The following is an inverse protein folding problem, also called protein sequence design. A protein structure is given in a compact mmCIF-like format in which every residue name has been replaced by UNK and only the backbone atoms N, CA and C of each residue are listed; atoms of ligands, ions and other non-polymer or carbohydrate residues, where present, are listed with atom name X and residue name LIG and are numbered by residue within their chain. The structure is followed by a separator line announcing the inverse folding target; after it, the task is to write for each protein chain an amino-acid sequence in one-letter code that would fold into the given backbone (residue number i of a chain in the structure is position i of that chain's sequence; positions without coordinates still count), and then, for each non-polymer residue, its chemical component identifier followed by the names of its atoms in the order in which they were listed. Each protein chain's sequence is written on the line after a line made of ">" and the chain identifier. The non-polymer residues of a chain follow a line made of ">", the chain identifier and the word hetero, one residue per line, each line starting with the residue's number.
data_IF_681472183673
#
_entry.id   IF_681472183673
#
_cell.length_a   1.000
_cell.length_b   1.000
_cell.length_c   1.000
_cell.angle_alpha   90.00
_cell.angle_beta   90.00
_cell.angle_gamma   90.00
#
_symmetry.space_group_name_H-M   'P 1'
#
loop_
_entity.id
_entity.type
_entity.pdbx_description
1 polymer ?
#
# COMPACT_ATOMS: atom_id res chain seq x y z
N UNK A 1 24.46 -8.90 -5.35
CA UNK A 1 23.29 -9.27 -5.00
C UNK A 1 22.12 -8.34 -5.18
N UNK A 2 21.11 -8.71 -5.52
CA UNK A 2 20.01 -7.71 -5.94
C UNK A 2 18.65 -8.69 -5.40
N UNK A 3 19.03 -9.78 -4.75
CA UNK A 3 17.51 -10.46 -4.80
C UNK A 3 16.34 -10.15 -3.28
N UNK A 4 15.43 -10.06 -3.73
CA UNK A 4 14.58 -10.23 -2.15
C UNK A 4 14.94 -11.15 -1.15
N UNK A 5 14.91 -10.95 -0.26
CA UNK A 5 14.16 -11.86 1.28
C UNK A 5 13.47 -12.80 0.73
N UNK A 6 12.09 -11.78 0.49
CA UNK A 6 11.05 -12.98 0.83
C UNK A 6 10.04 -11.79 -0.75
N UNK A 7 9.45 -12.48 -1.17
CA UNK A 7 8.52 -11.97 -2.35
C UNK A 7 7.48 -12.96 -2.23
N UNK A 8 6.49 -12.18 -1.54
CA UNK A 8 4.87 -12.74 -2.01
C UNK A 8 3.87 -11.77 -2.95
N UNK A 9 2.54 -12.55 -3.58
CA UNK A 9 1.10 -12.00 -3.71
C UNK A 9 0.22 -12.66 -3.91
N UNK A 10 -1.01 -12.06 -4.20
CA UNK A 10 -2.20 -13.21 -4.67
C UNK A 10 -2.88 -12.37 -5.47
N UNK A 11 -3.65 -13.14 -6.53
CA UNK A 11 -4.79 -12.72 -7.23
C UNK A 11 -6.00 -12.41 -6.38
N UNK A 12 -6.50 -11.13 -5.71
CA UNK A 12 -7.90 -10.59 -5.42
C UNK A 12 -8.60 -10.89 -6.80
N UNK A 13 -10.05 -11.85 -6.30
CA UNK A 13 -10.46 -12.39 -7.39
C UNK A 13 -11.85 -11.50 -7.42
N UNK A 14 -12.65 -11.63 -8.73
CA UNK A 14 -13.59 -11.26 -8.54
C UNK A 14 -14.32 -11.09 -7.93
N UNK A 15 -14.59 -12.35 -7.00
CA UNK A 15 -15.51 -12.73 -5.76
C UNK A 15 -15.37 -12.39 -4.85
N UNK A 16 -14.08 -11.87 -4.82
CA UNK A 16 -13.46 -11.61 -3.33
C UNK A 16 -13.93 -9.92 -3.87
N UNK A 17 -13.98 -9.42 -4.38
CA UNK A 17 -13.49 -7.85 -4.57
C UNK A 17 -15.04 -7.31 -4.82
N UNK A 18 -16.15 -8.16 -5.07
CA UNK A 18 -17.48 -8.25 -5.12
C UNK A 18 -18.46 -7.36 -4.47
N UNK A 19 -18.30 -7.94 -2.88
CA UNK A 19 -18.49 -7.26 -1.74
C UNK A 19 -18.27 -5.62 -1.67
N UNK A 20 -17.16 -5.07 -2.25
CA UNK A 20 -16.77 -3.18 -2.37
C UNK A 20 -17.58 -2.74 -3.34
N UNK A 21 -18.13 -1.90 -3.34
CA UNK A 21 -18.61 -0.72 -3.81
C UNK A 21 -17.68 0.09 -4.38
N UNK A 22 -16.54 0.54 -3.84
CA UNK A 22 -15.65 1.54 -4.10
C UNK A 22 -13.95 0.71 -3.95
N UNK A 23 -13.23 1.07 -4.53
CA UNK A 23 -11.88 0.87 -4.48
C UNK A 23 -11.50 1.06 -2.85
N UNK A 24 -11.68 2.13 -2.45
CA UNK A 24 -11.29 2.94 -1.40
C UNK A 24 -11.66 2.16 0.09
N UNK A 25 -13.24 1.14 -0.13
CA UNK A 25 -13.73 0.21 0.66
C UNK A 25 -12.92 -1.11 1.07
N UNK A 26 -12.13 -1.04 0.33
CA UNK A 26 -10.97 -2.02 0.33
C UNK A 26 -9.74 -2.20 0.60
N UNK A 27 -9.62 -0.73 1.66
CA UNK A 27 -8.63 -0.67 2.46
C UNK A 27 -7.83 -1.50 3.47
N UNK A 28 -8.95 -1.86 4.18
CA UNK A 28 -8.85 -3.17 5.52
C UNK A 28 -8.44 -4.03 4.71
N UNK A 29 -9.35 -4.39 3.84
CA UNK A 29 -9.10 -6.23 3.28
C UNK A 29 -7.49 -5.99 2.66
N UNK A 30 -7.11 -5.16 2.14
CA UNK A 30 -5.83 -5.17 1.30
C UNK A 30 -4.78 -5.03 2.51
N UNK A 31 -5.15 -4.38 3.66
CA UNK A 31 -4.19 -4.36 4.42
C UNK A 31 -4.07 -5.65 5.11
N UNK A 32 -4.89 -5.91 5.95
CA UNK A 32 -5.08 -7.03 6.31
C UNK A 32 -4.61 -8.25 5.64
N UNK A 33 -4.63 -8.39 4.38
CA UNK A 33 -3.83 -9.48 3.63
C UNK A 33 -2.50 -9.19 3.46
N UNK A 34 -1.58 -8.37 3.42
CA UNK A 34 0.03 -7.81 3.64
C UNK A 34 0.28 -8.43 4.57
N UNK A 35 -0.44 -7.87 6.08
CA UNK A 35 -0.19 -7.83 7.05
C UNK A 35 -0.23 -10.22 7.63
N UNK A 36 -1.12 -10.51 6.76
CA UNK A 36 -1.21 -11.54 6.67
C UNK A 36 -0.42 -12.74 6.38
N UNK A 37 -0.02 -11.72 5.28
CA UNK A 37 1.59 -12.89 4.46
C UNK A 37 2.37 -12.59 5.20
N UNK A 38 2.97 -11.17 6.06
CA UNK A 38 4.02 -11.21 6.60
C UNK A 38 4.10 -12.17 7.75
N UNK A 39 2.98 -11.97 8.57
CA UNK A 39 2.97 -13.09 9.67
C UNK A 39 3.14 -14.66 9.03
N UNK A 40 2.57 -14.92 7.72
CA UNK A 40 2.84 -16.67 7.56
C UNK A 40 3.96 -16.68 7.28
N UNK A 41 4.95 -15.90 7.04
CA UNK A 41 6.16 -15.74 6.30
C UNK A 41 7.29 -16.16 7.86
N UNK A 42 6.43 -15.89 9.23
CA UNK A 42 7.54 -14.92 9.90
C UNK A 42 8.49 -13.66 10.09
N UNK A 43 7.56 -12.79 9.20
CA UNK A 43 8.44 -11.36 9.04
C UNK A 43 7.78 -10.32 10.26
N UNK A 44 8.34 -10.21 11.29
CA UNK A 44 8.49 -8.73 12.04
C UNK A 44 8.06 -7.92 10.96
N UNK A 45 7.32 -7.26 11.91
CA UNK A 45 6.89 -5.27 11.37
C UNK A 45 7.74 -5.06 12.27
N UNK A 46 9.02 -4.93 11.27
CA UNK A 46 10.53 -3.90 11.87
C UNK A 46 11.23 -3.58 10.57
N UNK A 47 11.01 -2.50 10.26
CA UNK A 47 11.56 -1.91 8.98
C UNK A 47 11.92 -0.95 9.06
N UNK A 48 13.11 -0.31 8.56
CA UNK A 48 14.00 0.32 8.46
C UNK A 48 13.02 1.48 7.43
N UNK A 49 12.13 1.31 6.34
CA UNK A 49 11.60 2.06 5.75
C UNK A 49 10.20 1.26 5.08
N UNK A 50 9.03 1.95 4.62
CA UNK A 50 8.27 1.07 3.55
C UNK A 50 7.92 1.88 2.43
N UNK A 51 7.83 1.04 1.13
CA UNK A 51 7.62 1.59 0.12
C UNK A 51 6.27 1.34 -0.87
N UNK A 52 5.58 1.81 -1.10
CA UNK A 52 4.92 1.26 -2.17
C UNK A 52 4.65 2.09 -3.49
N UNK A 53 4.07 1.51 -4.42
CA UNK A 53 4.20 1.69 -5.64
C UNK A 53 3.09 3.16 -5.57
N UNK A 54 3.39 4.16 -6.18
CA UNK A 54 2.68 5.17 -6.06
C UNK A 54 1.02 5.24 -7.09
N UNK A 55 -0.11 5.81 -6.78
CA UNK A 55 -1.19 6.22 -7.49
C UNK A 55 -1.27 6.81 -8.23
N UNK A 56 -2.94 7.46 -8.18
CA UNK A 56 -3.32 8.26 -9.19
C UNK A 56 -3.09 9.71 -8.69
N UNK A 57 -1.74 10.08 -8.58
CA UNK A 57 -1.35 11.31 -8.16
C UNK A 57 -1.40 12.18 -9.37
N UNK A 58 -1.09 13.56 -9.17
CA UNK A 58 -0.93 14.69 -9.80
C UNK A 58 0.62 14.60 -10.72
N UNK A 59 0.59 14.99 -11.75
CA UNK A 59 2.04 15.13 -12.21
C UNK A 59 2.77 15.52 -11.49
N UNK A 60 4.10 14.76 -11.29
CA UNK A 60 4.94 14.89 -10.54
C UNK A 60 6.26 14.52 -10.99
N UNK A 61 8.06 15.14 -11.14
CA UNK A 61 8.80 14.68 -11.59
C UNK A 61 8.81 13.50 -11.18
N UNK A 62 9.67 13.08 -11.55
CA UNK A 62 10.53 11.33 -10.87
C UNK A 62 11.00 11.24 -9.98
N UNK A 63 10.82 10.39 -9.37
CA UNK A 63 11.59 10.39 -7.82
C UNK A 63 11.19 9.68 -7.01
N UNK A 64 11.49 9.63 -5.33
CA UNK A 64 11.23 9.17 -4.07
C UNK A 64 10.31 10.07 -3.69
N UNK A 65 9.29 10.10 -3.24
CA UNK A 65 8.59 11.07 -1.84
C UNK A 65 8.11 10.50 -1.18
N UNK A 66 8.48 11.08 0.19
CA UNK A 66 8.00 11.04 1.15
C UNK A 66 6.14 11.16 1.13
N UNK A 67 5.73 10.47 2.08
CA UNK A 67 3.72 9.80 2.34
C UNK A 67 3.71 11.04 2.98
N UNK A 68 2.77 11.60 2.76
CA UNK A 68 2.27 12.80 3.22
C UNK A 68 0.45 13.04 3.40
N UNK A 69 -0.17 13.72 4.00
CA UNK A 69 -1.49 13.71 3.88
C UNK A 69 -2.27 14.35 2.68
N UNK A 70 -1.75 14.86 2.59
CA UNK A 70 -1.89 15.75 1.16
C UNK A 70 -1.99 14.39 -0.32
N UNK A 71 -1.05 14.04 -0.20
CA UNK A 71 -0.56 12.82 -0.92
C UNK A 71 -2.36 11.86 -0.92
N UNK A 72 -2.34 11.11 0.30
CA UNK A 72 -3.38 10.10 1.05
C UNK A 72 -4.21 10.96 0.37
N UNK A 73 -4.56 12.24 0.94
CA UNK A 73 -6.00 12.99 0.46
C UNK A 73 -6.26 13.18 -1.17
N UNK A 74 -4.95 13.53 -1.83
CA UNK A 74 -5.38 13.45 -3.51
C UNK A 74 -5.22 12.24 -3.81
N UNK A 75 -4.79 10.78 -3.28
CA UNK A 75 -5.43 9.13 -3.74
C UNK A 75 -6.90 9.02 -3.64
N UNK A 76 -7.28 9.27 -2.10
CA UNK A 76 -8.65 8.69 -1.68
C UNK A 76 -9.81 9.77 -2.66
N UNK A 77 -9.35 11.06 -3.08
CA UNK A 77 -10.45 11.70 -4.42
C UNK A 77 -9.72 12.13 -5.92
N UNK A 78 -8.93 10.96 -6.01
CA UNK A 78 -8.55 10.66 -7.23
C UNK A 78 -9.87 10.63 -8.19
N UNK A 79 -9.81 11.12 -9.64
CA UNK A 79 -11.23 11.35 -10.44
C UNK A 79 -11.81 9.72 -10.83
N UNK A 80 -10.21 8.65 -11.03
CA UNK A 80 -10.74 7.55 -10.96
C UNK A 80 -10.35 6.50 -9.99
N UNK A 81 -11.03 5.96 -10.13
CA UNK A 81 -10.70 4.53 -8.86
C UNK A 81 -9.52 3.37 -9.66
N UNK A 82 -8.49 3.14 -8.60
CA UNK A 82 -7.58 2.21 -8.86
C UNK A 82 -6.93 1.87 -7.36
N UNK A 83 -6.87 0.50 -7.65
CA UNK A 83 -6.24 -0.45 -6.10
C UNK A 83 -5.11 0.16 -6.11
N UNK A 84 -4.22 0.58 -6.69
CA UNK A 84 -2.86 1.44 -6.49
C UNK A 84 -3.02 2.49 -5.88
N UNK A 85 -3.92 3.24 -5.63
CA UNK A 85 -4.52 4.57 -4.96
C UNK A 85 -4.24 4.21 -3.40
N UNK A 86 -4.49 2.87 -2.46
CA UNK A 86 -4.43 1.83 -1.47
C UNK A 86 -3.30 1.98 -1.29
N UNK A 87 -2.27 1.96 -1.96
CA UNK A 87 -0.76 1.72 -1.76
C UNK A 87 -0.37 2.31 -0.84
N UNK A 88 -0.28 3.65 -1.03
CA UNK A 88 -0.03 4.36 -0.09
C UNK A 88 -0.38 4.80 1.23
N UNK A 89 -1.42 4.44 0.98
CA UNK A 89 -2.00 4.79 2.75
C UNK A 89 -1.69 3.19 3.53
N UNK A 90 -1.52 1.96 2.96
CA UNK A 90 -1.08 0.39 3.85
C UNK A 90 -0.11 0.97 4.18
N UNK A 91 1.27 1.32 2.97
CA UNK A 91 2.84 1.97 3.54
C UNK A 91 2.89 2.67 4.40
N UNK A 92 1.66 4.24 4.72
CA UNK A 92 1.90 4.78 5.61
C UNK A 92 1.23 4.26 7.09
N UNK A 93 0.51 2.93 6.86
CA UNK A 93 0.16 2.65 8.41
C UNK A 93 0.79 1.60 8.85
N UNK A 94 1.46 0.80 7.64
CA UNK A 94 3.01 -0.15 8.53
C UNK A 94 3.93 0.58 8.56
N UNK A 95 4.08 1.83 8.45
CA UNK A 95 5.34 2.65 8.42
C UNK A 95 4.93 3.33 9.91
N UNK A 96 3.98 3.49 10.23
CA UNK A 96 3.60 3.89 11.49
C UNK A 96 3.83 2.92 12.65
N UNK A 97 3.05 1.74 12.76
CA UNK A 97 3.21 0.48 13.58
C UNK A 97 5.08 0.21 13.61
N UNK A 98 5.63 0.19 12.38
CA UNK A 98 7.16 -0.12 12.48
C UNK A 98 8.18 0.99 12.88
N UNK A 99 7.11 2.28 13.22
CA UNK A 99 8.06 3.64 13.90
C UNK A 99 9.54 3.89 12.76
N UNK A 100 9.03 3.61 11.36
CA UNK A 100 9.67 3.88 10.37
C UNK A 100 9.46 5.13 9.16
N UNK A 101 10.33 5.89 7.72
CA UNK A 101 9.14 6.47 7.11
C UNK A 101 8.48 5.48 5.97
N UNK A 102 7.80 5.99 5.55
CA UNK A 102 7.02 5.53 4.24
C UNK A 102 7.49 6.33 3.08
N UNK A 103 7.16 5.81 1.31
CA UNK A 103 7.52 6.49 0.84
C UNK A 103 6.71 5.76 -0.59
N UNK A 104 6.81 6.75 -1.76
CA UNK A 104 6.81 6.46 -3.29
C UNK A 104 7.48 6.35 -4.01
#
# INVERSE_FOLDING_TARGET
>A
DEKPVWAAGAHHTADDLSEFHHVNEQYAYRKDFVLRLLAEADIPLDFDAVIARGGLLKPTPGGVYAINEQMKHDLLNARMEHACNLGALIADEIARECHCPAYI
#
